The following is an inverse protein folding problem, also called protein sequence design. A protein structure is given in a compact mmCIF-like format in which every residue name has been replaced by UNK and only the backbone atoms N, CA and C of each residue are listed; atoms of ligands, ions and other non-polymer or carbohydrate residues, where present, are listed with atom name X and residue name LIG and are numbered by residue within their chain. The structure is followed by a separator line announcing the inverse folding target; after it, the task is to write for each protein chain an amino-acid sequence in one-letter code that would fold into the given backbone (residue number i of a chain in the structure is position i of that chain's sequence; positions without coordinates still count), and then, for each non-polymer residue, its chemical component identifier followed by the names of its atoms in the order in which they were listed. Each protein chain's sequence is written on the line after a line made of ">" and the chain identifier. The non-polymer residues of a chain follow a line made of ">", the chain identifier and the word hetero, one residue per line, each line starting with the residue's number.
data_IF_140547611835
#
_entry.id   IF_140547611835
#
_cell.length_a   1.000
_cell.length_b   1.000
_cell.length_c   1.000
_cell.angle_alpha   90.00
_cell.angle_beta   90.00
_cell.angle_gamma   90.00
#
_symmetry.space_group_name_H-M   'P 1'
#
loop_
_entity.id
_entity.type
_entity.pdbx_description
1 polymer ?
#
# COMPACT_ATOMS: atom_id res chain seq x y z
N UNK A 1 -19.52 -0.35 2.59
CA UNK A 1 -19.41 -0.97 3.23
C UNK A 1 -20.96 -2.03 3.39
N UNK A 2 -22.05 -1.05 2.92
CA UNK A 2 -23.50 -1.34 3.12
C UNK A 2 -23.62 -3.37 1.49
N UNK A 3 -22.33 -3.01 0.82
CA UNK A 3 -22.40 -4.26 -0.46
C UNK A 3 -21.77 -5.43 -0.04
N UNK A 4 -20.53 -5.52 1.12
CA UNK A 4 -20.00 -6.27 1.67
C UNK A 4 -20.47 -7.96 1.51
N UNK A 5 -21.84 -7.87 2.17
CA UNK A 5 -22.45 -9.20 2.05
C UNK A 5 -22.96 -10.40 0.72
N UNK A 6 -23.54 -9.29 0.27
CA UNK A 6 -23.90 -9.55 -1.58
C UNK A 6 -22.68 -10.04 -2.19
N UNK A 7 -21.69 -9.06 -2.27
CA UNK A 7 -20.64 -9.86 -3.41
C UNK A 7 -19.49 -10.94 -1.80
N UNK A 8 -19.59 -11.17 -1.24
CA UNK A 8 -19.48 -12.45 -0.37
C UNK A 8 -20.14 -13.71 -0.97
N UNK A 9 -21.47 -13.33 -0.64
CA UNK A 9 -22.68 -14.45 -0.98
C UNK A 9 -22.28 -14.61 -2.79
N UNK A 10 -21.76 -13.95 -3.38
CA UNK A 10 -21.70 -14.42 -4.80
C UNK A 10 -20.86 -15.59 -5.08
N UNK A 11 -19.94 -15.81 -3.80
CA UNK A 11 -18.69 -16.67 -4.22
C UNK A 11 -19.11 -17.92 -3.24
N UNK A 12 -19.50 -18.07 -2.25
CA UNK A 12 -20.19 -18.37 -0.95
C UNK A 12 -21.01 -18.35 -0.32
N UNK A 13 -22.14 -19.59 -0.39
CA UNK A 13 -23.41 -19.42 0.46
C UNK A 13 -23.19 -20.00 2.39
N UNK A 14 -21.82 -20.39 2.17
CA UNK A 14 -22.00 -20.91 4.07
C UNK A 14 -21.85 -19.59 4.88
N UNK A 15 -22.78 -19.23 5.77
CA UNK A 15 -22.71 -17.89 6.69
C UNK A 15 -21.19 -17.54 7.03
N UNK A 16 -20.74 -18.62 7.95
CA UNK A 16 -18.91 -18.37 8.67
C UNK A 16 -18.22 -17.96 7.22
N UNK A 17 -18.46 -18.34 6.65
CA UNK A 17 -17.39 -17.35 5.35
C UNK A 17 -17.78 -15.99 5.03
N UNK A 18 -18.89 -16.11 4.56
CA UNK A 18 -19.57 -14.96 4.26
C UNK A 18 -19.17 -13.80 5.62
N UNK A 19 -19.58 -14.45 6.66
CA UNK A 19 -19.02 -13.23 7.92
C UNK A 19 -17.55 -12.82 7.78
N UNK A 20 -16.73 -13.63 8.02
CA UNK A 20 -15.10 -13.65 7.54
C UNK A 20 -15.18 -12.79 6.48
N UNK A 21 -15.58 -13.31 5.49
CA UNK A 21 -15.33 -12.24 3.77
C UNK A 21 -15.90 -10.77 4.28
N UNK A 22 -16.88 -10.90 4.60
CA UNK A 22 -17.69 -8.96 4.94
C UNK A 22 -16.71 -8.16 6.02
N UNK A 23 -15.77 -9.00 6.92
CA UNK A 23 -14.63 -8.35 8.03
C UNK A 23 -13.40 -7.83 7.25
N UNK A 24 -13.45 -8.59 6.19
CA UNK A 24 -12.01 -8.54 5.03
C UNK A 24 -12.27 -7.57 4.19
N UNK A 25 -13.48 -7.37 3.98
CA UNK A 25 -13.47 -6.19 3.10
C UNK A 25 -13.63 -5.16 3.34
N UNK A 26 -13.57 -4.47 4.74
CA UNK A 26 -13.90 -3.23 5.90
C UNK A 26 -12.04 -3.36 5.73
N UNK A 27 -11.19 -4.46 5.80
CA UNK A 27 -9.63 -3.90 5.85
C UNK A 27 -9.23 -3.60 4.50
N UNK A 28 -9.91 -4.86 3.44
CA UNK A 28 -9.72 -4.03 2.09
C UNK A 28 -9.72 -3.12 1.49
N UNK A 29 -11.35 -2.32 1.76
CA UNK A 29 -11.32 -0.79 2.33
C UNK A 29 -10.79 0.90 2.53
N UNK A 30 -9.87 0.07 3.44
CA UNK A 30 -8.99 1.01 3.82
C UNK A 30 -7.47 0.74 3.15
N UNK A 31 -7.10 -0.41 2.61
CA UNK A 31 -5.91 -0.89 2.34
C UNK A 31 -5.96 -0.20 0.78
N UNK A 32 -7.30 -0.19 0.17
CA UNK A 32 -7.69 0.67 -1.14
C UNK A 32 -7.43 2.15 -1.05
N UNK A 33 -7.43 2.80 -0.46
CA UNK A 33 -7.20 4.25 -0.20
C UNK A 33 -5.24 4.15 -0.49
N UNK A 34 -4.66 3.87 0.28
CA UNK A 34 -2.77 3.56 0.20
C UNK A 34 -2.45 3.41 -1.19
N UNK A 35 -3.16 2.25 -1.23
CA UNK A 35 -3.03 1.94 -2.73
C UNK A 35 -3.21 2.34 -4.04
N UNK A 36 -4.57 2.88 -3.97
CA UNK A 36 -5.00 4.05 -5.04
C UNK A 36 -3.76 5.11 -5.21
N UNK A 37 -3.40 5.80 -4.12
CA UNK A 37 -2.08 6.87 -3.73
C UNK A 37 -0.63 6.53 -4.30
N UNK A 38 -0.11 5.21 -4.06
CA UNK A 38 0.65 4.55 -4.68
C UNK A 38 0.80 4.51 -5.95
N UNK A 39 -0.50 3.96 -6.72
CA UNK A 39 -0.57 3.81 -8.08
C UNK A 39 -0.66 4.79 -8.96
N UNK A 40 -1.36 6.03 -8.10
CA UNK A 40 -1.19 7.32 -9.07
C UNK A 40 0.18 7.89 -8.65
N UNK A 41 0.60 8.33 -7.66
CA UNK A 41 2.09 8.23 -7.58
C UNK A 41 3.04 7.99 -8.48
N UNK A 42 3.27 6.31 -8.39
CA UNK A 42 3.83 5.54 -9.39
C UNK A 42 3.64 6.35 -10.58
N UNK A 43 2.72 6.32 -11.31
CA UNK A 43 2.19 6.66 -12.97
C UNK A 43 2.93 7.94 -12.94
N UNK A 44 2.95 9.52 -12.01
CA UNK A 44 3.56 10.64 -11.98
C UNK A 44 4.43 10.06 -12.20
N UNK A 45 5.11 9.41 -11.41
CA UNK A 45 6.56 9.63 -11.32
C UNK A 45 7.49 9.14 -12.77
N UNK A 46 6.58 8.13 -13.69
CA UNK A 46 6.98 7.40 -14.51
C UNK A 46 6.76 8.37 -15.92
N UNK A 47 5.59 8.99 -15.95
CA UNK A 47 5.43 10.55 -16.90
C UNK A 47 6.65 11.19 -16.68
N UNK A 48 7.36 11.98 -15.39
CA UNK A 48 8.64 11.96 -15.22
C UNK A 48 9.96 11.56 -15.51
N UNK A 49 9.31 10.21 -16.22
CA UNK A 49 10.94 8.89 -16.62
C UNK A 49 11.52 9.20 -15.27
N UNK A 50 11.37 9.01 -14.03
CA UNK A 50 11.88 8.70 -12.62
C UNK A 50 11.46 7.89 -11.89
N UNK A 51 11.53 6.76 -13.50
CA UNK A 51 11.52 4.90 -12.93
C UNK A 51 12.46 4.37 -11.49
N UNK A 52 13.73 4.95 -11.24
CA UNK A 52 14.33 4.56 -10.41
C UNK A 52 14.08 4.41 -9.38
N UNK A 53 13.17 5.90 -8.96
CA UNK A 53 12.97 6.17 -7.88
C UNK A 53 11.94 5.52 -7.24
N UNK A 54 10.84 4.50 -8.14
CA UNK A 54 9.29 4.08 -8.00
C UNK A 54 10.60 2.58 -7.35
N UNK A 55 10.94 1.79 -8.35
CA UNK A 55 11.92 0.61 -7.72
C UNK A 55 12.45 0.85 -5.90
N UNK A 56 13.09 1.78 -5.45
CA UNK A 56 14.08 1.90 -4.29
C UNK A 56 12.85 2.42 -3.50
N UNK A 57 11.79 3.29 -3.75
CA UNK A 57 10.54 3.10 -3.11
C UNK A 57 9.69 1.88 -2.62
N UNK A 58 9.35 1.14 -3.46
CA UNK A 58 8.73 0.09 -3.48
C UNK A 58 9.75 -0.97 -2.46
N UNK A 59 10.80 -1.53 -3.44
CA UNK A 59 11.63 -2.26 -2.34
C UNK A 59 11.40 -1.84 -0.83
N UNK A 60 11.98 -0.34 -0.77
CA UNK A 60 12.19 -0.67 0.98
C UNK A 60 10.93 -0.42 1.75
N UNK A 61 9.91 0.16 0.93
CA UNK A 61 8.05 -0.28 1.62
C UNK A 61 8.17 -1.45 2.43
N UNK A 62 8.30 -2.43 0.99
CA UNK A 62 7.74 -3.89 1.41
C UNK A 62 8.62 -4.95 2.15
N UNK A 63 10.00 -4.49 1.43
CA UNK A 63 11.27 -5.31 2.14
C UNK A 63 11.89 -5.01 3.50
N UNK A 64 11.76 -3.63 3.59
CA UNK A 64 11.77 -3.18 5.38
C UNK A 64 11.28 -2.69 5.92
N UNK A 65 10.03 -2.10 6.02
CA UNK A 65 8.95 -1.99 6.65
C UNK A 65 7.85 -2.64 6.69
N UNK A 66 6.96 -3.22 5.64
CA UNK A 66 6.28 -4.15 5.39
C UNK A 66 5.91 -5.36 5.66
N UNK A 67 7.71 -6.52 5.11
CA UNK A 67 7.39 -7.47 5.91
C UNK A 67 8.04 -7.95 7.61
N UNK A 68 8.99 -6.80 7.60
CA UNK A 68 9.61 -6.59 8.97
C UNK A 68 8.42 -6.21 10.15
N UNK A 69 7.66 -5.46 10.15
CA UNK A 69 6.18 -4.89 10.83
C UNK A 69 5.11 -6.07 10.85
N UNK A 70 5.26 -6.92 9.42
CA UNK A 70 4.00 -7.65 9.58
C UNK A 70 4.94 -9.07 10.22
N UNK A 71 5.94 -9.43 10.24
CA UNK A 71 6.68 -10.21 11.26
C UNK A 71 6.27 -10.36 12.84
N UNK A 72 7.07 -8.81 13.01
CA UNK A 72 6.75 -8.56 14.23
C UNK A 72 5.27 -8.88 14.75
N UNK A 73 4.38 -8.09 14.21
CA UNK A 73 2.79 -7.95 14.62
C UNK A 73 2.24 -9.46 14.21
N UNK A 74 2.90 -10.92 13.31
CA UNK A 74 2.20 -11.57 13.63
C UNK A 74 2.69 -12.70 13.93
N UNK A 75 4.02 -13.34 14.16
CA UNK A 75 4.80 -14.04 15.48
C UNK A 75 5.37 -13.92 16.42
N UNK A 76 5.04 -12.65 16.51
CA UNK A 76 6.26 -11.89 18.09
C UNK A 76 5.40 -11.54 19.26
N UNK A 77 5.28 -11.43 20.21
CA UNK A 77 5.23 -10.70 21.32
C UNK A 77 5.69 -9.84 21.46
N UNK A 78 6.27 -8.72 20.80
CA UNK A 78 7.40 -7.87 20.82
C UNK A 78 6.66 -6.57 21.43
N UNK A 79 5.73 -6.09 20.56
CA UNK A 79 5.18 -5.07 20.13
C UNK A 79 3.31 -4.69 21.17
N UNK A 80 2.74 -6.36 20.72
CA UNK A 80 1.42 -6.35 20.74
C UNK A 80 1.09 -8.06 20.86
N UNK A 81 0.47 -8.58 21.80
CA UNK A 81 0.46 -10.05 21.37
C UNK A 81 0.07 -10.42 20.16
N UNK A 82 0.46 -11.78 19.73
CA UNK A 82 0.47 -12.65 18.52
C UNK A 82 -0.41 -12.26 18.02
N UNK A 83 -0.81 -11.30 16.95
CA UNK A 83 -2.15 -11.00 16.03
C UNK A 83 -2.60 -12.42 15.43
N UNK A 84 -1.82 -13.23 14.74
CA UNK A 84 -1.55 -13.90 14.16
C UNK A 84 -1.58 -13.59 12.26
N UNK A 85 -2.27 -14.39 11.49
CA UNK A 85 -2.27 -13.59 9.98
C UNK A 85 -3.15 -12.22 10.38
N UNK A 86 -3.83 -11.71 11.16
CA UNK A 86 -3.70 -9.92 11.31
C UNK A 86 -2.82 -9.52 11.40
N UNK A 87 -1.44 -9.97 12.01
CA UNK A 87 -0.34 -9.05 12.12
C UNK A 87 0.50 -9.09 10.83
N UNK A 88 0.04 -9.72 10.00
CA UNK A 88 0.63 -9.94 8.52
C UNK A 88 -0.49 -8.85 7.52
N UNK A 89 -1.54 -8.67 7.73
CA UNK A 89 -2.60 -8.08 6.99
C UNK A 89 -2.37 -6.34 7.76
N UNK A 90 -2.09 -6.08 8.43
CA UNK A 90 -1.43 -4.80 9.08
C UNK A 90 0.01 -4.13 8.77
N UNK A 91 0.58 -5.30 8.54
CA UNK A 91 2.46 -5.23 8.11
C UNK A 91 2.17 -4.76 6.42
N UNK A 92 1.45 -5.48 5.97
CA UNK A 92 0.53 -5.07 3.85
C UNK A 92 0.72 -3.49 4.25
N UNK A 93 -0.70 -3.15 5.12
CA UNK A 93 -0.82 -1.68 4.86
C UNK A 93 0.24 -0.98 5.54
N UNK A 94 0.84 -0.93 6.33
CA UNK A 94 1.75 -0.35 6.94
C UNK A 94 3.07 -0.28 5.35
N UNK A 95 3.37 -1.34 5.05
CA UNK A 95 3.97 -1.02 3.53
C UNK A 95 3.78 -0.20 2.75
N UNK A 96 2.00 -0.56 2.30
CA UNK A 96 1.32 -0.08 1.13
C UNK A 96 1.28 1.43 1.62
N UNK A 97 0.90 2.17 2.87
CA UNK A 97 1.20 3.39 3.25
C UNK A 97 2.10 4.26 3.21
N UNK A 98 3.38 3.55 3.83
CA UNK A 98 4.94 4.08 3.63
C UNK A 98 5.19 4.19 2.24
N UNK A 99 4.81 3.45 1.08
CA UNK A 99 4.93 3.51 -0.25
C UNK A 99 4.32 4.67 -0.89
N UNK A 100 2.92 4.96 -0.51
CA UNK A 100 2.25 5.90 -0.85
C UNK A 100 2.82 7.22 -0.42
N UNK A 101 3.27 7.55 0.48
CA UNK A 101 3.84 8.51 1.62
C UNK A 101 5.08 9.25 0.38
N UNK A 102 6.04 8.08 0.79
CA UNK A 102 7.42 8.00 0.02
C UNK A 102 7.10 8.37 -1.45
N UNK A 103 6.63 8.21 -2.24
CA UNK A 103 6.00 8.35 -3.78
C UNK A 103 5.56 10.16 -3.86
N UNK A 104 4.61 10.46 -2.80
CA UNK A 104 4.26 11.80 -3.02
C UNK A 104 5.24 12.41 -2.50
N UNK A 105 5.94 11.94 -1.62
CA UNK A 105 7.08 13.05 -1.13
C UNK A 105 7.91 13.14 -2.22
N UNK A 106 8.20 11.92 -2.91
CA UNK A 106 9.35 12.15 -4.21
C UNK A 106 8.42 13.26 -5.11
N UNK A 107 7.11 12.75 -5.42
CA UNK A 107 6.96 14.17 -6.60
C UNK A 107 6.87 15.37 -5.73
N UNK A 108 6.24 15.43 -4.67
CA UNK A 108 6.22 16.54 -4.37
C UNK A 108 8.10 17.73 -4.26
N UNK A 109 9.05 16.48 -4.24
CA UNK A 109 10.17 17.21 -3.80
C UNK A 109 10.65 17.41 -5.78
N UNK A 110 10.04 16.75 -6.73
CA UNK A 110 10.46 16.87 -7.97
C UNK A 110 9.54 17.83 -8.66
N UNK A 111 8.52 18.57 -8.10
CA UNK A 111 7.85 19.47 -8.43
C UNK A 111 7.94 21.05 -7.75
N UNK A 112 9.17 20.99 -6.86
CA UNK A 112 9.98 22.14 -6.05
C UNK A 112 10.81 22.29 -7.47
N UNK A 113 11.63 21.70 -8.09
CA UNK A 113 12.38 21.68 -8.77
C UNK A 113 12.37 22.70 -9.88
N UNK A 114 13.11 23.45 -10.07
CA UNK A 114 12.71 24.64 -11.13
C UNK A 114 12.24 24.14 -12.51
N UNK A 115 11.21 24.59 -13.11
CA UNK A 115 11.05 23.89 -14.58
C UNK A 115 12.15 24.16 -15.43
N UNK A 116 13.00 24.95 -15.44
CA UNK A 116 14.63 24.61 -16.42
C UNK A 116 15.08 22.81 -16.03
N UNK A 117 15.06 22.22 -14.95
CA UNK A 117 15.70 20.93 -15.02
C UNK A 117 14.40 19.96 -14.91
N UNK A 118 13.50 20.56 -14.84
CA UNK A 118 12.08 19.15 -15.21
C UNK A 118 12.13 19.19 -16.77
N UNK A 119 12.08 20.32 -17.35
CA UNK A 119 12.41 20.28 -18.86
C UNK A 119 13.93 19.57 -19.72
N UNK A 120 14.81 19.75 -18.76
CA UNK A 120 16.35 19.00 -19.73
C UNK A 120 16.23 17.69 -19.16
N UNK A 121 15.21 17.23 -18.23
CA UNK A 121 15.17 15.87 -18.13
C UNK A 121 13.84 15.11 -19.02
N UNK A 122 12.95 15.96 -19.47
CA UNK A 122 12.37 15.71 -20.36
C UNK A 122 12.80 15.00 -21.73
N UNK A 123 13.32 16.16 -22.28
CA UNK A 123 14.51 16.04 -23.46
C UNK A 123 15.49 15.22 -23.61
N UNK A 124 15.75 14.71 -22.40
CA UNK A 124 16.53 13.17 -22.02
C UNK A 124 15.61 12.34 -22.58
#
# INVERSE_FOLDING_TARGET
>A
VTLRKHIALLYNDNPEVVALAAQLMLLAAVYQISDSIQVIGSGILRGYKDTRSIFFITFTAYWVLGLPSGYILALTDLVVDRMGPAGFWMGFIIGLTSAAVLMMLRMRYLQRQPSAIILQRAAR
#
